data_IF_274443941391
#
_entry.id   IF_274443941391
#
_cell.length_a   1.000
_cell.length_b   1.000
_cell.length_c   1.000
_cell.angle_alpha   90.00
_cell.angle_beta   90.00
_cell.angle_gamma   90.00
#
_symmetry.space_group_name_H-M   'P 1'
#
loop_
_entity.id
_entity.type
_entity.pdbx_description
1 polymer ?
#
# COMPACT_ATOMS: atom_id res chain seq x y z
N UNK A 1 1.33 -8.69 39.08
CA UNK A 1 1.95 -8.29 37.86
C UNK A 1 2.53 -7.08 37.66
N UNK A 2 3.61 -6.74 37.20
CA UNK A 2 4.38 -5.80 37.26
C UNK A 2 4.40 -4.58 36.06
N UNK A 3 3.54 -3.64 36.04
CA UNK A 3 3.05 -2.91 34.64
C UNK A 3 4.46 -2.14 34.91
N UNK A 4 4.74 -1.84 33.28
CA UNK A 4 6.02 -1.52 33.08
C UNK A 4 5.47 -0.65 32.10
N UNK A 5 5.52 1.48 32.25
CA UNK A 5 4.86 1.93 30.84
C UNK A 5 5.99 2.89 30.95
N UNK A 6 6.99 2.48 29.43
CA UNK A 6 7.50 3.37 28.48
C UNK A 6 6.86 4.59 27.74
N UNK A 7 7.20 5.96 28.12
CA UNK A 7 6.23 6.95 27.25
C UNK A 7 7.03 6.54 25.65
N UNK A 8 6.34 7.32 24.76
CA UNK A 8 6.81 7.16 23.41
C UNK A 8 7.70 8.33 23.42
N UNK A 9 8.73 7.92 22.60
CA UNK A 9 10.30 8.72 22.69
C UNK A 9 9.60 10.19 21.53
N UNK A 10 8.55 9.24 20.69
CA UNK A 10 8.26 10.31 19.24
C UNK A 10 7.35 10.52 19.87
N UNK A 11 6.18 12.01 19.63
CA UNK A 11 4.60 11.85 19.78
C UNK A 11 4.01 11.69 18.45
N UNK A 12 3.17 10.53 18.41
CA UNK A 12 2.23 10.32 17.65
C UNK A 12 1.85 11.53 16.74
N UNK A 13 1.85 11.70 15.38
CA UNK A 13 0.76 12.40 14.13
C UNK A 13 -0.15 12.86 14.77
N UNK A 14 -0.58 14.54 14.71
CA UNK A 14 -2.00 14.30 15.66
C UNK A 14 -2.96 14.24 14.34
N UNK A 15 -2.35 14.50 12.95
CA UNK A 15 -3.29 14.41 11.63
C UNK A 15 -2.55 13.76 10.59
N UNK A 16 -2.62 13.02 9.40
CA UNK A 16 -2.54 12.54 8.31
C UNK A 16 -2.44 10.76 8.66
N UNK A 17 -1.97 10.38 7.20
CA UNK A 17 -2.40 8.58 7.01
C UNK A 17 -0.71 8.47 6.26
N UNK A 18 -0.25 6.95 6.24
CA UNK A 18 0.65 6.78 5.46
C UNK A 18 0.83 7.17 4.13
N UNK A 19 -0.28 7.89 3.13
CA UNK A 19 0.13 8.05 1.80
C UNK A 19 0.26 9.43 2.18
N UNK A 20 0.42 9.94 2.93
CA UNK A 20 1.41 11.72 3.06
C UNK A 20 2.75 11.19 2.88
N UNK A 21 3.21 10.37 3.30
CA UNK A 21 4.83 10.10 3.35
C UNK A 21 5.17 9.76 1.31
N UNK A 22 4.22 9.37 0.84
CA UNK A 22 5.05 9.54 -0.49
C UNK A 22 4.06 11.32 -1.28
N UNK A 23 3.01 11.58 -0.77
CA UNK A 23 2.96 12.75 -1.15
C UNK A 23 3.86 14.25 -0.74
N UNK A 24 4.02 14.06 0.41
CA UNK A 24 4.68 14.84 0.82
C UNK A 24 6.60 14.61 0.26
N UNK A 25 6.41 13.23 -0.08
CA UNK A 25 8.14 13.24 -0.66
C UNK A 25 8.06 13.97 -2.14
N UNK A 26 7.13 13.98 -2.84
CA UNK A 26 6.44 13.89 -4.18
C UNK A 26 6.72 15.53 -4.22
N UNK A 27 6.37 16.34 -3.16
CA UNK A 27 6.22 17.63 -3.58
C UNK A 27 7.57 18.13 -3.49
N UNK A 28 8.27 17.71 -1.73
CA UNK A 28 9.39 18.50 -1.67
C UNK A 28 10.67 18.24 -2.44
N UNK A 29 10.60 16.70 -2.62
CA UNK A 29 11.54 15.89 -3.41
C UNK A 29 11.51 14.98 -4.81
N UNK A 30 10.93 15.73 -5.67
CA UNK A 30 10.16 15.33 -6.76
C UNK A 30 10.96 14.15 -7.82
N UNK A 31 12.38 14.49 -7.83
CA UNK A 31 13.17 13.66 -8.33
C UNK A 31 14.05 12.58 -7.79
N UNK A 32 13.77 12.93 -6.04
CA UNK A 32 14.52 11.96 -5.43
C UNK A 32 14.28 10.36 -6.27
N UNK A 33 15.32 9.49 -6.22
CA UNK A 33 15.13 7.92 -6.48
C UNK A 33 14.60 7.38 -5.17
N UNK A 34 13.45 6.71 -4.67
CA UNK A 34 12.95 6.35 -3.58
C UNK A 34 12.70 4.37 -3.78
N UNK A 35 12.83 4.31 -4.69
CA UNK A 35 12.38 2.48 -5.23
C UNK A 35 13.09 2.59 -6.35
N UNK A 36 13.11 1.35 -6.70
CA UNK A 36 14.09 0.78 -7.81
C UNK A 36 13.01 -1.01 -8.65
N UNK A 37 12.81 -0.52 -9.85
CA UNK A 37 11.75 -2.09 -10.12
C UNK A 37 13.14 -2.82 -11.37
N UNK A 38 13.04 -3.84 -11.43
CA UNK A 38 13.38 -4.85 -12.39
C UNK A 38 13.01 -4.53 -14.21
N UNK A 39 13.63 -3.89 -14.51
CA UNK A 39 13.66 -3.79 -15.89
C UNK A 39 14.94 -4.56 -17.14
N UNK A 40 14.16 -5.48 -17.91
CA UNK A 40 15.17 -6.37 -18.56
C UNK A 40 16.32 -7.09 -17.30
N UNK A 41 17.96 -7.04 -17.88
CA UNK A 41 18.37 -7.78 -17.21
C UNK A 41 18.83 -6.73 -15.99
N UNK A 42 18.48 -5.64 -16.00
CA UNK A 42 18.89 -4.49 -14.80
C UNK A 42 17.99 -3.98 -14.07
N UNK A 43 17.83 -3.02 -13.57
CA UNK A 43 16.76 -1.71 -12.77
C UNK A 43 17.15 -0.95 -13.09
N UNK A 44 15.57 -0.50 -13.02
CA UNK A 44 15.22 1.05 -13.43
C UNK A 44 14.40 1.90 -12.01
N UNK A 45 15.30 2.94 -11.75
CA UNK A 45 15.17 3.66 -10.75
C UNK A 45 13.60 4.27 -10.85
N UNK A 46 13.10 4.98 -9.92
CA UNK A 46 11.70 5.27 -9.66
C UNK A 46 12.08 6.33 -9.04
N UNK A 47 11.67 7.56 -9.21
CA UNK A 47 11.51 8.64 -8.53
C UNK A 47 10.36 9.42 -7.69
N UNK A 48 10.29 10.02 -6.58
CA UNK A 48 9.15 10.12 -6.06
C UNK A 48 8.05 10.65 -6.75
N UNK A 49 8.18 11.22 -7.73
CA UNK A 49 6.98 12.14 -8.64
C UNK A 49 6.34 11.16 -9.37
N UNK A 50 7.54 9.84 -9.40
CA UNK A 50 6.67 9.24 -10.92
C UNK A 50 6.15 7.66 -10.10
N UNK A 51 6.91 7.32 -8.72
CA UNK A 51 5.84 6.09 -7.93
C UNK A 51 4.70 7.26 -7.80
N UNK A 52 4.49 8.18 -7.40
CA UNK A 52 3.17 9.07 -6.66
C UNK A 52 2.20 8.89 -8.32
N UNK A 53 2.52 9.01 -9.17
CA UNK A 53 1.75 9.77 -10.73
C UNK A 53 1.38 7.95 -10.47
N UNK A 54 2.22 7.01 -10.64
CA UNK A 54 1.56 5.66 -10.63
C UNK A 54 0.64 4.95 -10.24
N UNK A 55 0.78 5.43 -8.76
CA UNK A 55 -0.22 4.76 -7.48
C UNK A 55 -1.47 6.06 -8.01
N UNK A 56 -1.53 7.04 -8.62
CA UNK A 56 -2.61 7.75 -8.69
C UNK A 56 -3.50 7.05 -9.53
N UNK A 57 -2.77 6.82 -10.62
CA UNK A 57 -3.23 6.03 -12.10
C UNK A 57 -3.82 4.60 -11.46
N UNK A 58 -3.42 3.76 -10.62
CA UNK A 58 -3.98 2.68 -10.36
C UNK A 58 -5.12 3.04 -9.28
N UNK A 59 -5.65 4.58 -8.50
CA UNK A 59 -6.60 4.46 -7.97
C UNK A 59 -8.06 4.98 -8.48
N UNK A 60 -7.03 5.75 -9.43
CA UNK A 60 -8.36 6.11 -10.50
C UNK A 60 -9.27 4.65 -11.03
N UNK A 61 -8.04 3.71 -11.73
CA UNK A 61 -8.76 2.47 -12.20
C UNK A 61 -9.58 1.86 -10.97
N UNK A 62 -9.36 1.55 -9.24
CA UNK A 62 -9.84 0.93 -8.13
C UNK A 62 -11.17 1.54 -8.03
N UNK A 63 -11.37 3.07 -8.09
CA UNK A 63 -12.26 3.84 -7.90
C UNK A 63 -13.33 3.57 -9.43
N UNK A 64 -12.85 3.46 -10.47
CA UNK A 64 -13.80 3.46 -11.78
C UNK A 64 -14.43 1.81 -11.46
N UNK A 65 -13.26 0.84 -11.29
CA UNK A 65 -14.01 -0.40 -11.01
C UNK A 65 -15.05 -0.52 -9.66
N UNK A 66 -14.97 0.62 -8.69
CA UNK A 66 -16.43 0.82 -7.63
C UNK A 66 -15.69 0.21 -6.09
N UNK A 67 -14.58 0.42 -6.28
CA UNK A 67 -14.20 0.20 -4.86
C UNK A 67 -14.29 1.69 -4.01
N UNK A 68 -14.49 1.98 -3.04
CA UNK A 68 -15.38 2.78 -2.07
C UNK A 68 -14.49 2.65 -0.76
N UNK A 69 -14.74 4.07 0.15
CA UNK A 69 -14.04 4.23 1.55
C UNK A 69 -14.54 3.23 2.49
N UNK A 70 -12.87 2.00 3.06
CA UNK A 70 -13.29 1.40 3.62
C UNK A 70 -13.76 -0.17 3.13
N UNK A 71 -13.72 0.10 1.74
CA UNK A 71 -13.53 -1.25 1.49
C UNK A 71 -12.27 -2.01 1.37
N UNK A 72 -12.43 -3.65 1.35
CA UNK A 72 -11.28 -4.17 2.01
C UNK A 72 -10.48 -4.58 0.29
N UNK A 73 -9.65 -4.95 0.38
CA UNK A 73 -9.16 -5.16 -1.19
C UNK A 73 -7.85 -6.45 -0.98
N UNK A 74 -8.25 -7.34 -1.74
CA UNK A 74 -7.33 -8.30 -1.39
C UNK A 74 -5.84 -8.50 -2.17
N UNK A 75 -4.97 -8.50 -1.16
CA UNK A 75 -3.37 -8.52 -2.54
C UNK A 75 -3.10 -10.01 -2.38
N UNK A 76 -2.72 -10.69 -3.27
CA UNK A 76 -1.99 -11.75 -3.20
C UNK A 76 -1.28 -11.99 -4.21
N UNK A 77 0.21 -11.69 -3.69
CA UNK A 77 1.03 -11.81 -5.22
C UNK A 77 2.36 -11.74 -4.65
N UNK A 78 3.22 -12.91 -5.54
CA UNK A 78 5.12 -11.96 -4.71
C UNK A 78 4.94 -10.72 -4.26
N UNK A 79 6.47 -10.82 -3.27
CA UNK A 79 7.06 -9.47 -2.73
C UNK A 79 7.79 -9.00 -4.11
N UNK A 80 7.01 -7.76 -4.94
CA UNK A 80 7.69 -7.44 -6.30
C UNK A 80 7.06 -5.89 -5.99
N UNK A 81 7.87 -4.80 -6.98
CA UNK A 81 7.45 -3.46 -7.11
C UNK A 81 5.85 -2.60 -7.16
N UNK A 82 4.69 -3.73 -8.11
CA UNK A 82 3.64 -3.44 -8.44
C UNK A 82 2.85 -3.88 -6.83
N UNK A 83 3.40 -5.05 -5.96
CA UNK A 83 2.33 -5.00 -4.84
C UNK A 83 2.70 -3.73 -4.11
N UNK A 84 3.35 -3.03 -3.88
CA UNK A 84 3.97 -2.05 -3.55
C UNK A 84 2.89 -0.36 -3.42
N UNK A 85 3.15 -0.85 -5.34
CA UNK A 85 2.26 0.10 -5.70
C UNK A 85 0.79 0.14 -5.58
N UNK A 86 0.19 -1.04 -5.92
CA UNK A 86 -1.07 -1.64 -5.43
C UNK A 86 -1.75 -1.38 -3.72
N UNK A 87 -0.78 -1.57 -2.80
CA UNK A 87 -0.93 -1.37 -1.45
C UNK A 87 -1.52 0.26 -1.25
N UNK A 88 -0.67 0.86 -1.18
CA UNK A 88 -0.75 2.47 -1.70
C UNK A 88 -1.63 2.86 -2.20
N UNK A 89 -2.23 2.53 -3.43
CA UNK A 89 -3.01 2.86 -4.32
C UNK A 89 -4.29 2.57 -3.52
N UNK A 90 -4.77 0.89 -2.82
CA UNK A 90 -5.47 0.89 -2.10
C UNK A 90 -6.14 1.81 -1.03
N UNK A 91 -5.02 2.37 -0.01
CA UNK A 91 -5.05 3.81 1.08
C UNK A 91 -5.39 4.79 0.10
N UNK A 92 -4.96 5.38 -0.77
CA UNK A 92 -5.19 6.46 -1.48
C UNK A 92 -6.91 6.28 -1.77
N UNK A 93 -7.20 5.15 -2.15
CA UNK A 93 -8.66 5.32 -2.55
C UNK A 93 -9.29 5.21 -0.95
N UNK A 94 -8.70 5.39 -0.16
CA UNK A 94 -9.60 5.01 1.60
C UNK A 94 -10.00 3.44 1.76
N UNK A 95 -9.60 2.75 1.12
CA UNK A 95 -10.03 1.40 1.59
C UNK A 95 -8.92 0.81 1.68
N UNK A 96 -9.10 -0.25 2.49
CA UNK A 96 -8.31 -1.63 3.80
C UNK A 96 -7.20 -2.12 2.58
N UNK A 97 -6.18 -2.96 2.26
CA UNK A 97 -5.41 -4.36 1.65
C UNK A 97 -5.55 -5.04 2.87
N UNK A 98 -5.98 -6.07 1.93
CA UNK A 98 -5.70 -7.32 2.69
C UNK A 98 -4.59 -8.54 2.11
N UNK A 99 -3.80 -8.40 2.54
CA UNK A 99 -2.53 -8.90 2.12
C UNK A 99 -2.20 -10.60 2.46
N UNK A 100 -2.63 -11.31 1.24
CA UNK A 100 -2.61 -12.53 1.19
C UNK A 100 -0.96 -13.16 0.95
N UNK A 101 -0.32 -14.06 1.78
CA UNK A 101 0.65 -15.05 1.07
C UNK A 101 0.18 -15.64 -0.13
N UNK A 102 1.18 -15.64 -1.21
CA UNK A 102 1.12 -16.53 -2.18
C UNK A 102 1.30 -18.24 -1.79
N UNK A 103 1.86 -18.66 -0.86
CA UNK A 103 1.85 -19.73 -0.55
C UNK A 103 0.20 -20.57 0.17
N UNK A 104 -0.65 -19.69 0.53
CA UNK A 104 -1.38 -19.94 1.17
C UNK A 104 -2.38 -21.23 0.85
N UNK A 105 -3.05 -21.68 1.28
CA UNK A 105 -3.62 -22.86 0.55
C UNK A 105 -4.80 -22.57 0.32
N UNK A 106 -6.19 -22.91 -0.46
CA UNK A 106 -7.23 -22.82 -0.64
C UNK A 106 -8.01 -22.25 -0.01
N UNK A 107 -8.33 -23.03 1.35
CA UNK A 107 -8.95 -22.90 2.47
C UNK A 107 -8.47 -21.62 2.73
N UNK A 108 -7.09 -21.07 3.11
CA UNK A 108 -6.64 -20.25 3.88
C UNK A 108 -7.32 -18.91 3.28
N UNK A 109 -6.94 -18.94 1.55
CA UNK A 109 -7.31 -17.64 1.12
C UNK A 109 -8.75 -17.52 1.36
N UNK A 110 -9.66 -18.97 0.78
CA UNK A 110 -11.37 -18.46 1.16
C UNK A 110 -11.78 -18.34 2.88
N UNK A 111 -11.09 -18.34 3.58
CA UNK A 111 -10.57 -17.94 4.80
C UNK A 111 -10.91 -16.33 4.99
N UNK A 112 -9.19 -16.14 4.69
CA UNK A 112 -9.30 -15.18 4.84
C UNK A 112 -10.12 -14.06 3.85
N UNK A 113 -10.45 -14.12 2.94
CA UNK A 113 -11.47 -13.22 2.33
C UNK A 113 -12.85 -13.23 2.77
N UNK A 114 -13.44 -14.22 3.17
CA UNK A 114 -14.79 -14.36 3.89
C UNK A 114 -14.61 -13.67 4.98
N UNK A 115 -13.79 -13.78 6.03
CA UNK A 115 -12.98 -13.23 7.55
C UNK A 115 -13.63 -11.86 7.01
N UNK A 116 -12.53 -11.25 6.76
CA UNK A 116 -12.42 -9.92 5.94
C UNK A 116 -13.26 -9.11 5.01
N UNK A 117 -14.47 -10.13 4.58
CA UNK A 117 -15.17 -9.81 3.76
C UNK A 117 -14.55 -8.50 2.38
N UNK A 118 -13.30 -9.25 1.92
CA UNK A 118 -13.24 -8.71 0.97
C UNK A 118 -13.64 -8.35 -0.20
N UNK A 119 -13.92 -7.39 -1.23
CA UNK A 119 -14.85 -6.81 -2.21
C UNK A 119 -14.03 -7.19 -3.53
N UNK A 120 -13.04 -7.28 -3.26
CA UNK A 120 -11.64 -7.46 -4.54
C UNK A 120 -10.53 -8.26 -4.43
#
# INVERSE_FOLDING_TARGET
>A
MNEITIPALIPAPVAGNLTNLISERAHFEPERVIVSRPLGDGWQAVTAKEYEEEIKAVVKGLVAAGISFGDRVAIMAKTRYEWTVLDFAIWYAGAVPVPIYETSSAEQVEWILTDSSAVA
#
